data_IF_045060233805
#
_entry.id   IF_045060233805
#
_cell.length_a   1.000
_cell.length_b   1.000
_cell.length_c   1.000
_cell.angle_alpha   90.00
_cell.angle_beta   90.00
_cell.angle_gamma   90.00
#
_symmetry.space_group_name_H-M   'P 1'
#
loop_
_entity.id
_entity.type
_entity.pdbx_description
1 polymer ?
#
# COMPACT_ATOMS: atom_id res chain seq x y z
N UNK A 1 -20.40 13.50 -4.40
CA UNK A 1 -19.59 12.46 -3.50
C UNK A 1 -18.81 11.19 -4.87
N UNK A 2 -16.96 11.20 -4.19
CA UNK A 2 -16.35 10.26 -5.21
C UNK A 2 -16.22 8.57 -3.95
N UNK A 3 -16.53 7.63 -5.16
CA UNK A 3 -16.71 7.06 -4.16
C UNK A 3 -15.46 5.94 -4.38
N UNK A 4 -14.28 6.29 -4.88
CA UNK A 4 -12.98 5.89 -5.05
C UNK A 4 -11.95 6.98 -5.24
N UNK A 5 -11.01 7.14 -4.50
CA UNK A 5 -9.80 7.94 -4.74
C UNK A 5 -8.55 6.49 -4.52
N UNK A 6 -7.62 7.15 -5.23
CA UNK A 6 -6.10 5.99 -4.98
C UNK A 6 -5.32 7.01 -5.56
N UNK A 7 -4.27 6.99 -4.46
CA UNK A 7 -3.02 7.97 -4.09
C UNK A 7 -2.43 6.95 -4.63
N UNK A 8 -1.03 7.30 -5.40
CA UNK A 8 -0.18 6.28 -6.15
C UNK A 8 0.86 6.92 -5.55
N UNK A 9 1.85 6.84 -4.95
CA UNK A 9 3.17 7.16 -4.63
C UNK A 9 3.56 6.19 -3.69
N UNK A 10 5.62 6.50 -3.89
CA UNK A 10 6.76 5.98 -2.74
C UNK A 10 6.58 6.19 -1.53
N UNK A 11 5.75 7.09 -0.81
CA UNK A 11 5.17 7.62 0.32
C UNK A 11 4.00 7.06 0.98
N UNK A 12 3.57 6.44 -0.18
CA UNK A 12 2.04 5.12 0.50
C UNK A 12 2.27 4.66 1.80
N UNK A 13 3.89 3.94 2.20
CA UNK A 13 3.88 3.60 3.03
C UNK A 13 4.51 4.04 4.58
N UNK A 14 5.48 5.20 3.99
CA UNK A 14 6.30 5.95 5.29
C UNK A 14 6.94 7.24 4.50
N UNK A 15 6.39 8.11 5.54
CA UNK A 15 6.76 9.68 4.76
C UNK A 15 8.37 9.61 4.66
N UNK A 16 8.77 10.18 3.85
CA UNK A 16 10.24 10.55 3.69
C UNK A 16 10.67 11.84 3.63
N UNK A 17 9.68 12.77 2.70
CA UNK A 17 9.77 13.88 1.87
C UNK A 17 8.07 14.29 1.94
N UNK A 18 7.87 15.44 1.39
CA UNK A 18 7.34 16.40 1.19
C UNK A 18 6.18 15.93 0.59
N UNK A 19 5.81 14.87 0.19
CA UNK A 19 4.69 14.03 -0.62
C UNK A 19 4.15 13.61 0.67
N UNK A 20 4.78 12.98 1.66
CA UNK A 20 4.23 12.56 2.94
C UNK A 20 3.46 13.36 3.55
N UNK A 21 3.99 14.45 3.38
CA UNK A 21 3.34 15.35 4.47
C UNK A 21 1.97 16.41 3.58
N UNK A 22 2.27 16.04 2.60
CA UNK A 22 0.79 16.48 1.93
C UNK A 22 -0.70 15.48 1.99
N UNK A 23 0.01 14.16 2.16
CA UNK A 23 -0.98 13.02 2.44
C UNK A 23 -1.13 13.04 3.65
N UNK A 24 -0.68 13.19 4.79
CA UNK A 24 -0.98 13.81 6.08
C UNK A 24 -2.14 14.67 6.29
N UNK A 25 -1.83 15.75 6.05
CA UNK A 25 -2.79 16.96 5.63
C UNK A 25 -4.08 16.59 4.95
N UNK A 26 -3.82 15.81 3.69
CA UNK A 26 -5.10 15.65 2.94
C UNK A 26 -6.13 14.73 3.64
N UNK A 27 -5.55 13.92 4.17
CA UNK A 27 -6.18 12.33 4.48
C UNK A 27 -7.03 13.08 5.66
N UNK A 28 -6.23 13.44 7.04
CA UNK A 28 -7.00 13.81 8.11
C UNK A 28 -7.66 14.80 7.75
N UNK A 29 -8.52 15.38 6.77
CA UNK A 29 -9.02 16.67 6.78
C UNK A 29 -10.55 16.10 6.29
N UNK A 30 -11.70 16.99 7.22
CA UNK A 30 -12.84 16.14 7.44
C UNK A 30 -13.47 16.55 6.16
N UNK A 31 -12.93 17.69 5.40
CA UNK A 31 -13.92 18.04 4.01
C UNK A 31 -13.02 16.94 2.75
N UNK A 32 -12.20 16.33 2.90
CA UNK A 32 -11.71 15.14 2.07
C UNK A 32 -12.91 14.00 2.52
N UNK A 33 -12.77 13.79 4.41
CA UNK A 33 -13.39 12.53 4.38
C UNK A 33 -14.72 12.63 4.48
N UNK A 34 -15.22 13.55 4.49
CA UNK A 34 -16.36 13.81 3.66
C UNK A 34 -16.95 13.93 2.74
N UNK A 35 -15.99 14.16 1.51
CA UNK A 35 -16.24 14.13 0.00
C UNK A 35 -15.96 13.03 -0.41
N UNK A 36 -14.71 12.06 -0.07
CA UNK A 36 -14.67 10.68 -0.35
C UNK A 36 -15.34 9.50 0.08
N UNK A 37 -15.61 8.18 -0.06
CA UNK A 37 -16.29 7.33 0.12
C UNK A 37 -15.11 6.19 0.81
N UNK A 38 -14.08 6.20 -0.02
CA UNK A 38 -13.05 4.85 -0.16
C UNK A 38 -11.49 5.66 -0.30
N UNK A 39 -10.51 5.46 0.21
CA UNK A 39 -9.35 6.03 -0.25
C UNK A 39 -8.43 4.91 0.30
N UNK A 40 -7.58 4.91 -1.03
CA UNK A 40 -6.63 3.56 -0.87
C UNK A 40 -5.03 3.85 -1.52
N UNK A 41 -4.25 4.25 -0.69
CA UNK A 41 -2.66 4.42 -0.77
C UNK A 41 -2.08 3.40 -1.51
N UNK A 42 -1.34 3.57 -2.56
CA UNK A 42 -0.44 2.76 -2.99
C UNK A 42 0.81 3.04 -3.56
N UNK A 43 1.86 1.56 -2.61
CA UNK A 43 2.84 2.50 -3.31
C UNK A 43 3.66 1.06 -3.29
N UNK A 44 5.46 1.28 -3.43
CA UNK A 44 6.08 0.82 -3.16
C UNK A 44 6.87 0.12 -1.55
N UNK A 45 7.75 -0.97 -1.38
CA UNK A 45 8.60 -1.43 -0.44
C UNK A 45 9.70 -2.34 -0.52
N UNK A 46 10.62 -2.40 -0.12
CA UNK A 46 11.81 -3.05 0.28
C UNK A 46 11.81 -4.05 0.87
N UNK A 47 11.73 -5.30 1.09
CA UNK A 47 11.35 -5.77 2.33
C UNK A 47 12.67 -6.56 2.69
N UNK A 48 13.73 -6.02 2.21
CA UNK A 48 15.01 -6.78 2.55
C UNK A 48 15.83 -5.49 2.82
N UNK A 49 15.07 -4.37 2.72
CA UNK A 49 15.84 -2.97 4.07
C UNK A 49 15.07 -3.00 5.48
N UNK A 50 15.90 -3.51 5.97
CA UNK A 50 15.32 -3.86 7.17
C UNK A 50 15.43 -2.45 8.25
N UNK A 51 15.83 -1.37 7.93
CA UNK A 51 15.56 -0.22 8.69
C UNK A 51 14.07 0.26 7.90
N UNK A 52 13.60 0.27 7.04
CA UNK A 52 12.49 0.45 6.20
C UNK A 52 11.49 -0.54 6.77
N UNK A 53 11.50 -1.58 6.37
CA UNK A 53 10.58 -2.38 7.23
C UNK A 53 10.13 -2.66 8.60
N UNK A 54 11.23 -1.91 9.81
CA UNK A 54 11.49 -1.54 10.92
C UNK A 54 10.44 -0.50 11.16
N UNK A 55 10.54 0.74 10.32
CA UNK A 55 9.84 1.85 10.69
C UNK A 55 8.16 1.56 9.96
N UNK A 56 8.36 1.15 8.76
CA UNK A 56 7.17 0.73 8.18
C UNK A 56 6.42 -0.16 9.07
N UNK A 57 6.98 -0.81 10.22
CA UNK A 57 5.69 -2.02 11.13
C UNK A 57 5.90 -1.38 12.37
N UNK A 58 6.81 -0.27 12.66
CA UNK A 58 6.69 0.40 13.78
C UNK A 58 5.18 0.89 14.11
N UNK A 59 4.89 0.56 15.83
CA UNK A 59 3.56 1.78 16.11
C UNK A 59 3.47 3.22 15.72
N UNK A 60 4.69 3.72 15.64
CA UNK A 60 4.38 5.50 15.43
C UNK A 60 4.02 5.39 13.77
N UNK A 61 4.03 4.45 12.74
CA UNK A 61 3.49 4.18 11.94
C UNK A 61 2.26 4.28 11.67
N UNK A 62 1.12 3.78 12.40
CA UNK A 62 -0.12 3.34 12.72
C UNK A 62 -0.52 2.94 11.81
N UNK A 63 0.22 1.81 11.38
CA UNK A 63 -0.29 1.08 10.32
C UNK A 63 -0.43 -0.24 10.76
N UNK A 64 -1.88 -0.89 10.60
CA UNK A 64 -2.21 -1.81 11.10
C UNK A 64 -2.49 -2.98 9.88
N UNK A 65 -1.20 -3.83 9.83
CA UNK A 65 -1.03 -4.41 8.57
C UNK A 65 -2.39 -6.35 9.01
N UNK A 66 -3.30 -6.63 7.44
CA UNK A 66 -3.90 -7.21 7.69
C UNK A 66 -3.43 -8.00 6.75
N UNK A 67 -3.18 -8.08 5.62
CA UNK A 67 -2.24 -9.39 4.94
C UNK A 67 -1.13 -8.97 4.01
N UNK A 68 0.14 -10.04 4.73
CA UNK A 68 1.34 -9.61 4.57
C UNK A 68 2.27 -11.23 4.60
N UNK A 69 1.96 -12.22 3.68
CA UNK A 69 1.98 -13.36 3.66
C UNK A 69 3.59 -13.46 4.09
N UNK A 70 4.38 -12.66 3.37
CA UNK A 70 5.86 -12.77 3.34
C UNK A 70 6.47 -12.66 4.92
N UNK A 71 5.53 -12.01 5.72
CA UNK A 71 5.39 -11.44 7.28
C UNK A 71 5.12 -12.42 8.08
N UNK A 72 4.34 -13.47 7.17
CA UNK A 72 3.20 -14.26 8.41
C UNK A 72 1.79 -13.71 9.33
N UNK A 73 1.73 -12.60 7.68
CA UNK A 73 0.44 -11.68 8.59
C UNK A 73 -0.69 -11.92 7.42
N UNK A 74 -1.76 -12.99 7.68
CA UNK A 74 -2.88 -13.39 7.05
C UNK A 74 -4.33 -13.14 7.66
N UNK A 75 -4.85 -11.82 7.94
CA UNK A 75 -5.94 -11.76 9.30
C UNK A 75 -7.16 -10.50 7.76
N UNK A 76 -6.96 -11.21 6.77
CA UNK A 76 -7.54 -10.63 5.77
C UNK A 76 -9.08 -11.41 5.47
N UNK A 77 -10.11 -11.04 5.54
CA UNK A 77 -11.31 -11.57 4.66
C UNK A 77 -10.97 -12.45 3.58
N UNK A 78 -11.35 -13.82 3.37
CA UNK A 78 -11.02 -14.81 2.62
C UNK A 78 -10.98 -14.20 1.30
N UNK A 79 -11.98 -13.75 0.59
CA UNK A 79 -12.54 -13.25 -0.86
C UNK A 79 -11.08 -12.77 -1.07
N UNK A 80 -11.21 -11.39 -0.05
CA UNK A 80 -9.85 -10.08 -0.17
C UNK A 80 -9.04 -11.16 -0.85
N UNK A 81 -8.68 -12.10 0.79
CA UNK A 81 -6.81 -12.54 0.99
C UNK A 81 -6.42 -13.41 -0.28
N UNK A 82 -7.53 -14.39 -1.34
CA UNK A 82 -7.36 -14.76 -2.42
C UNK A 82 -7.39 -13.97 -3.40
N UNK A 83 -8.12 -12.86 -3.53
CA UNK A 83 -7.44 -11.46 -4.31
C UNK A 83 -5.86 -11.50 -4.19
N UNK A 84 -5.76 -10.80 -2.92
CA UNK A 84 -4.16 -10.27 -3.17
C UNK A 84 -3.07 -11.60 -3.61
N UNK A 85 -2.97 -12.71 -2.58
CA UNK A 85 -2.67 -13.61 -3.12
C UNK A 85 -2.37 -13.86 -4.59
N UNK A 86 -3.93 -14.09 -5.05
CA UNK A 86 -3.54 -14.02 -7.16
C UNK A 86 -2.74 -13.17 -7.77
N UNK A 87 -2.77 -11.77 -7.16
CA UNK A 87 -1.92 -10.60 -7.67
C UNK A 87 -0.70 -11.18 -7.58
N UNK A 88 -0.43 -11.42 -6.12
CA UNK A 88 1.20 -11.99 -5.93
C UNK A 88 1.54 -12.99 -6.37
N UNK A 89 0.47 -13.91 -6.96
CA UNK A 89 0.99 -15.02 -7.45
C UNK A 89 1.36 -14.83 -8.74
N UNK A 90 0.46 -14.33 -9.39
CA UNK A 90 0.40 -13.61 -11.50
C UNK A 90 1.51 -13.00 -11.47
N UNK A 91 2.07 -11.93 -10.54
CA UNK A 91 3.49 -11.05 -11.12
C UNK A 91 4.57 -11.29 -10.78
N UNK A 92 4.09 -12.00 -9.75
CA UNK A 92 6.05 -12.48 -8.69
C UNK A 92 5.97 -11.87 -7.42
N UNK A 93 4.93 -10.60 -7.57
CA UNK A 93 5.35 -9.93 -6.13
C UNK A 93 4.83 -9.86 -4.43
N UNK A 94 5.29 -9.58 -3.87
CA UNK A 94 5.01 -9.80 -2.13
C UNK A 94 3.94 -8.16 -2.17
N UNK A 95 2.62 -8.52 -1.51
CA UNK A 95 1.72 -7.10 -0.85
C UNK A 95 1.81 -7.27 0.59
N UNK A 96 2.01 -5.71 1.18
CA UNK A 96 1.19 -6.02 2.25
C UNK A 96 0.07 -4.63 2.30
N UNK A 97 -0.76 -5.64 2.82
CA UNK A 97 -2.10 -4.76 2.49
C UNK A 97 -2.08 -4.45 4.19
N UNK A 98 -2.92 -3.43 4.57
CA UNK A 98 -3.48 -2.81 5.62
C UNK A 98 -4.34 -1.42 5.64
N UNK A 99 -4.87 -0.96 6.87
CA UNK A 99 -4.93 0.63 7.21
C UNK A 99 -3.99 1.10 7.91
N UNK A 100 -3.74 2.53 7.47
CA UNK A 100 -2.84 3.72 7.92
C UNK A 100 -4.25 4.86 8.56
N UNK A 101 -3.53 4.92 10.11
CA UNK A 101 -4.50 6.09 11.08
C UNK A 101 -3.38 7.78 10.21
N UNK A 102 -4.81 8.15 10.09
CA UNK A 102 -4.62 9.78 9.67
C UNK A 102 -5.33 10.62 10.69
N UNK A 103 -4.76 11.40 11.54
CA UNK A 103 -5.63 12.25 11.91
C UNK A 103 -6.64 11.09 13.24
N UNK A 104 -8.27 11.82 12.92
CA UNK A 104 -9.04 10.78 13.18
C UNK A 104 -9.45 9.94 12.27
N UNK A 105 -9.02 10.04 10.79
CA UNK A 105 -9.60 8.71 10.04
C UNK A 105 -8.61 7.71 9.21
N UNK A 106 -8.85 6.52 9.13
CA UNK A 106 -7.77 5.48 8.47
C UNK A 106 -8.52 5.13 7.18
N UNK A 107 -7.44 4.85 6.24
CA UNK A 107 -7.21 4.65 4.95
C UNK A 107 -6.48 3.64 4.50
N UNK A 108 -6.97 2.62 3.73
CA UNK A 108 -6.00 1.80 2.79
C UNK A 108 -5.14 1.67 2.38
N UNK A 109 -3.80 1.16 2.87
CA UNK A 109 -2.64 1.01 2.35
C UNK A 109 -2.18 -0.27 1.42
N UNK A 110 -1.62 -0.60 0.13
CA UNK A 110 -1.35 -1.38 -0.36
C UNK A 110 -0.16 -1.05 -0.95
N UNK A 111 1.15 -1.93 -0.76
CA UNK A 111 2.53 -1.73 -0.88
C UNK A 111 3.05 -3.01 -1.70
N UNK A 112 3.51 -2.71 -2.51
CA UNK A 112 4.25 -3.58 -3.50
C UNK A 112 5.66 -3.43 -3.76
N UNK A 113 6.09 -4.88 -2.96
CA UNK A 113 7.52 -5.08 -3.41
C UNK A 113 7.80 -6.36 -4.35
N UNK A 114 8.42 -5.37 -5.73
CA UNK A 114 8.44 -5.82 -6.79
C UNK A 114 9.91 -6.68 -7.04
N UNK A 115 10.51 -6.75 -6.25
CA UNK A 115 12.58 -7.08 -6.21
C UNK A 115 12.34 -8.64 -7.01
N UNK A 116 11.07 -9.21 -6.64
CA UNK A 116 11.22 -10.80 -7.51
C UNK A 116 10.38 -10.75 -8.33
N UNK A 117 9.41 -9.64 -9.44
CA UNK A 117 8.57 -9.73 -10.43
C UNK A 117 8.95 -10.77 -11.63
N UNK A 118 7.89 -11.42 -11.87
CA UNK A 118 8.25 -12.10 -13.05
C UNK A 118 8.81 -11.79 -14.44
N UNK A 119 9.62 -11.77 -14.61
CA UNK A 119 10.20 -11.23 -15.97
C UNK A 119 9.19 -11.32 -17.05
N UNK A 120 8.37 -12.29 -17.58
CA UNK A 120 7.00 -11.90 -18.80
C UNK A 120 6.51 -10.83 -18.13
N UNK A 121 5.49 -10.95 -17.20
CA UNK A 121 4.46 -9.49 -16.90
C UNK A 121 5.36 -8.35 -17.60
N UNK A 122 6.87 -8.12 -17.10
CA UNK A 122 7.21 -6.47 -17.24
C UNK A 122 8.42 -6.60 -18.38
N UNK A 123 8.27 -7.70 -19.31
CA UNK A 123 9.07 -7.59 -20.65
C UNK A 123 8.04 -6.80 -21.52
N UNK A 124 6.58 -7.58 -20.78
CA UNK A 124 5.21 -7.38 -22.49
C UNK A 124 5.32 -5.76 -22.13
N UNK A 125 5.44 -5.69 -20.78
CA UNK A 125 5.09 -4.06 -20.37
C UNK A 125 5.55 -2.88 -20.80
N UNK A 126 7.24 -3.08 -20.61
CA UNK A 126 8.39 -3.06 -21.18
C UNK A 126 7.83 -2.36 -23.26
N UNK A 127 7.30 -4.06 -23.50
CA UNK A 127 7.56 -3.26 -25.01
C UNK A 127 6.74 -2.47 -25.21
N UNK A 128 5.31 -2.31 -24.49
CA UNK A 128 4.28 -1.72 -24.70
C UNK A 128 4.89 0.28 -24.55
N UNK A 129 5.55 0.54 -23.67
CA UNK A 129 6.00 1.81 -23.11
C UNK A 129 7.34 2.26 -23.92
N UNK A 130 7.92 0.95 -24.91
CA UNK A 130 9.25 1.88 -26.06
C UNK A 130 8.85 1.73 -27.08
#
# INVERSE_FOLDING_TARGET
>A
MINLVVHATHEAGLKVGGIGAVLDGLLASANYNAAVERTVLVGTFNRYDSMTVERLLSPRNKLAVIHAPVFGVNNAEPALAAVLSAVENDYGVALLYGKRKFGSAEHEVILIDSIHAKEGPVNDFKYFLW
#
